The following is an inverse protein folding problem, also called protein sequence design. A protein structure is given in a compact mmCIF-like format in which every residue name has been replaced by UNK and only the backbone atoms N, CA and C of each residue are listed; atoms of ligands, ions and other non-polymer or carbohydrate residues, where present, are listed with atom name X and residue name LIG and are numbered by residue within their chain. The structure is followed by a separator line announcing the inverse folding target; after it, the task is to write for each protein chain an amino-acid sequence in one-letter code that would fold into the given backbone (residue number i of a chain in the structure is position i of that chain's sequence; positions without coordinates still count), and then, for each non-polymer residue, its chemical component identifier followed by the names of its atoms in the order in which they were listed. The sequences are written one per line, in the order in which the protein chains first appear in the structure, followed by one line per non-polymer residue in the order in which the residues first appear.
data_IF_905847416740
#
_entry.id   IF_905847416740
#
_cell.length_a   1.000
_cell.length_b   1.000
_cell.length_c   1.000
_cell.angle_alpha   90.00
_cell.angle_beta   90.00
_cell.angle_gamma   90.00
#
_symmetry.space_group_name_H-M   'P 1'
#
loop_
_entity.id
_entity.type
_entity.pdbx_description
1 polymer ?
#
# COMPACT_ATOMS: atom_id res chain seq x y z
N UNK A 1 -2.60 2.31 14.34
CA UNK A 1 -1.94 3.24 12.96
C UNK A 1 -2.23 3.45 11.73
N UNK A 2 -2.03 4.56 11.63
CA UNK A 2 -2.60 5.20 10.48
C UNK A 2 -1.38 6.01 9.94
N UNK A 3 -0.83 6.08 8.57
CA UNK A 3 0.35 6.00 7.95
C UNK A 3 -0.14 6.28 6.41
N UNK A 4 0.44 7.45 5.87
CA UNK A 4 0.16 8.12 4.46
C UNK A 4 1.49 8.99 4.28
N UNK A 5 1.80 8.46 2.88
CA UNK A 5 3.03 9.06 1.79
C UNK A 5 2.88 9.05 0.84
N UNK A 6 3.34 9.89 -0.52
CA UNK A 6 3.42 9.77 -2.16
C UNK A 6 4.80 9.46 -2.14
N UNK A 7 4.55 8.57 -3.28
CA UNK A 7 5.60 8.33 -4.43
C UNK A 7 5.44 8.76 -5.55
N UNK A 8 6.71 9.48 -6.08
CA UNK A 8 6.40 9.82 -7.63
C UNK A 8 7.24 8.78 -8.16
N UNK A 9 6.59 7.84 -9.57
CA UNK A 9 7.36 6.92 -9.96
C UNK A 9 7.04 7.22 -11.70
N UNK A 10 7.66 6.73 -12.59
CA UNK A 10 7.20 7.07 -14.16
C UNK A 10 6.22 8.06 -14.41
N UNK A 11 6.96 9.52 -13.65
CA UNK A 11 6.29 10.63 -13.82
C UNK A 11 4.68 10.89 -13.42
N UNK A 12 4.00 9.69 -12.96
CA UNK A 12 3.18 9.24 -12.09
C UNK A 12 2.99 9.26 -10.68
N UNK A 13 2.21 9.96 -9.82
CA UNK A 13 2.13 10.11 -8.43
C UNK A 13 1.18 8.95 -7.87
N UNK A 14 1.89 8.21 -6.84
CA UNK A 14 0.64 7.12 -6.60
C UNK A 14 0.69 8.04 -4.83
N UNK A 15 -0.73 7.67 -3.96
CA UNK A 15 -0.61 8.06 -2.80
C UNK A 15 -0.96 6.69 -1.96
N UNK A 16 -0.13 6.16 -0.71
CA UNK A 16 -0.20 5.33 -0.33
C UNK A 16 -0.92 5.73 1.85
N UNK A 17 -1.94 4.94 1.85
CA UNK A 17 -2.77 4.73 3.21
C UNK A 17 -2.09 3.71 3.75
N UNK A 18 -1.23 3.30 4.57
CA UNK A 18 -1.35 1.82 5.49
C UNK A 18 -2.36 2.35 7.18
N UNK A 19 -2.94 1.24 6.89
CA UNK A 19 -4.29 0.92 8.36
C UNK A 19 -3.92 -0.22 9.11
N UNK A 20 -3.92 -0.04 10.66
CA UNK A 20 -3.45 -1.42 11.06
C UNK A 20 -1.56 -1.86 11.26
N UNK A 21 -1.32 -3.09 11.14
CA UNK A 21 -0.14 -3.44 11.27
C UNK A 21 0.61 -3.06 12.97
N UNK A 22 -0.07 -3.39 13.65
CA UNK A 22 0.01 -2.87 15.01
C UNK A 22 1.22 -3.90 15.54
N UNK A 23 2.11 -3.66 16.64
CA UNK A 23 3.33 -4.33 17.26
C UNK A 23 3.24 -5.77 17.80
N UNK A 24 1.80 -6.31 17.69
CA UNK A 24 1.11 -7.47 17.81
C UNK A 24 1.74 -8.55 16.41
N UNK A 25 2.22 -9.17 16.63
CA UNK A 25 2.72 -10.31 15.44
C UNK A 25 0.98 -10.64 14.89
N UNK A 26 1.18 -10.94 13.74
CA UNK A 26 0.22 -11.45 12.90
C UNK A 26 -1.19 -10.03 13.33
N UNK A 27 -0.93 -9.47 13.51
CA UNK A 27 -2.09 -7.70 13.37
C UNK A 27 -2.25 -7.65 12.16
N UNK A 28 -3.95 -7.79 11.88
CA UNK A 28 -4.92 -7.39 10.33
C UNK A 28 -4.23 -6.17 9.84
N UNK A 29 -3.84 -5.58 9.18
CA UNK A 29 -3.42 -4.82 8.08
C UNK A 29 -3.48 -4.51 7.06
N UNK A 30 -3.73 -2.77 6.11
CA UNK A 30 -4.57 -2.59 4.99
C UNK A 30 -3.32 -1.77 4.19
N UNK A 31 -3.38 -1.81 3.07
CA UNK A 31 -2.58 -0.72 2.43
C UNK A 31 -3.31 -0.51 0.95
N UNK A 32 -3.86 1.20 1.02
CA UNK A 32 -4.60 1.59 0.08
C UNK A 32 -3.43 2.08 -0.95
N UNK A 33 -3.23 1.96 -2.22
CA UNK A 33 -2.42 2.51 -3.37
C UNK A 33 -3.41 3.28 -4.14
N UNK A 34 -3.57 4.26 -4.17
CA UNK A 34 -4.45 4.84 -4.84
C UNK A 34 -3.53 5.68 -6.35
N UNK A 35 -3.63 5.52 -7.48
CA UNK A 35 -2.47 6.34 -8.65
C UNK A 35 -3.38 7.69 -9.28
N UNK A 36 -2.75 8.11 -10.18
CA UNK A 36 -3.30 9.45 -10.90
C UNK A 36 -4.52 9.24 -11.50
N UNK A 37 -4.80 8.23 -12.23
CA UNK A 37 -6.37 7.91 -12.40
C UNK A 37 -7.75 7.55 -11.37
N UNK A 38 -7.12 8.08 -10.02
CA UNK A 38 -7.80 7.73 -9.28
C UNK A 38 -8.71 6.35 -8.60
N UNK A 39 -7.67 5.74 -9.45
CA UNK A 39 -8.03 4.00 -8.94
C UNK A 39 -7.67 3.70 -7.70
N UNK A 40 -8.22 2.83 -6.80
CA UNK A 40 -7.86 2.91 -5.31
C UNK A 40 -7.55 1.14 -5.24
N UNK A 41 -6.10 1.09 -5.13
CA UNK A 41 -5.98 -0.67 -5.13
C UNK A 41 -6.14 -0.87 -3.23
N UNK A 42 -6.28 -2.11 -2.86
CA UNK A 42 -6.45 -2.51 -1.55
C UNK A 42 -5.92 -3.92 -1.24
N UNK A 43 -4.87 -3.64 -0.61
CA UNK A 43 -3.92 -5.00 -0.62
C UNK A 43 -4.06 -4.86 1.25
N UNK A 44 -4.36 -6.62 2.21
CA UNK A 44 -5.20 -6.50 3.25
C UNK A 44 -4.69 -7.63 3.64
N UNK A 45 -4.09 -7.83 5.07
CA UNK A 45 -3.83 -8.75 5.63
C UNK A 45 -3.24 -9.23 7.05
N UNK A 46 -2.89 -9.89 7.69
CA UNK A 46 -2.48 -10.34 8.83
C UNK A 46 -0.35 -10.46 8.38
N UNK A 47 -0.01 -10.75 7.80
CA UNK A 47 1.10 -10.85 7.36
C UNK A 47 1.76 -9.40 6.68
N UNK A 48 2.05 -8.30 7.61
CA UNK A 48 2.92 -7.30 6.89
C UNK A 48 3.45 -7.19 5.54
N UNK A 49 4.70 -7.76 5.92
CA UNK A 49 5.74 -8.10 4.46
C UNK A 49 5.36 -8.86 3.25
N UNK A 50 4.02 -9.49 3.61
CA UNK A 50 3.42 -10.15 2.91
C UNK A 50 2.56 -9.04 1.37
N UNK A 51 1.44 -8.31 2.26
CA UNK A 51 0.90 -7.21 1.97
C UNK A 51 1.55 -6.08 1.74
N UNK A 52 2.31 -5.53 2.09
CA UNK A 52 3.56 -4.58 1.49
C UNK A 52 4.15 -5.17 0.44
N UNK A 53 4.19 -5.87 0.24
CA UNK A 53 5.04 -6.62 -1.26
C UNK A 53 4.46 -6.42 -2.24
N UNK A 54 3.08 -6.76 -2.03
CA UNK A 54 2.21 -7.55 -3.16
C UNK A 54 1.48 -5.53 -3.21
N UNK A 55 1.45 -4.53 -2.33
CA UNK A 55 1.18 -2.95 -2.55
C UNK A 55 2.08 -2.67 -3.52
N UNK A 56 3.54 -3.16 -2.98
CA UNK A 56 4.68 -2.65 -4.05
C UNK A 56 4.87 -3.06 -5.17
N UNK A 57 4.32 -4.29 -5.40
CA UNK A 57 4.50 -4.29 -7.04
C UNK A 57 3.20 -4.46 -7.86
N UNK A 58 2.78 -3.71 -7.03
CA UNK A 58 1.55 -2.83 -8.08
C UNK A 58 1.79 -1.68 -8.36
N UNK A 59 2.87 -0.82 -8.04
CA UNK A 59 3.43 0.13 -8.29
C UNK A 59 4.63 0.06 -9.43
N UNK A 60 5.14 -0.84 -8.97
CA UNK A 60 6.34 -1.42 -10.07
C UNK A 60 5.36 -2.07 -11.66
N UNK A 61 4.58 -2.69 -11.42
CA UNK A 61 4.02 -3.62 -12.63
C UNK A 61 3.16 -2.80 -13.94
N UNK A 62 2.64 -1.42 -13.32
CA UNK A 62 1.94 -0.50 -13.61
C UNK A 62 2.51 -0.46 -15.12
N UNK A 63 3.48 -0.93 -15.48
CA UNK A 63 3.97 -0.67 -17.04
C UNK A 63 3.09 -0.38 -18.24
#
# INVERSE_FOLDING_TARGET
MKKEFSIIRDNETYHLTIIGFHDKKNSYGEVYVSDSSHTTYVFRGTERQVVLKEAKKRIVDNK
#
